data_IF_943206350490
#
_entry.id   IF_943206350490
#
_cell.length_a   1.000
_cell.length_b   1.000
_cell.length_c   1.000
_cell.angle_alpha   90.00
_cell.angle_beta   90.00
_cell.angle_gamma   90.00
#
_symmetry.space_group_name_H-M   'P 1'
#
loop_
_entity.id
_entity.type
_entity.pdbx_description
1 polymer ?
#
# COMPACT_ATOMS: atom_id res chain seq x y z
N UNK A 1 8.89 12.41 13.89
CA UNK A 1 7.10 11.68 13.84
C UNK A 1 6.69 11.53 15.21
N UNK A 2 5.17 11.17 14.91
CA UNK A 2 4.46 10.81 16.09
C UNK A 2 5.05 9.63 16.75
N UNK A 3 5.10 9.27 18.32
CA UNK A 3 5.05 8.16 18.49
C UNK A 3 4.72 7.23 17.67
N UNK A 4 5.50 6.15 18.08
CA UNK A 4 5.06 4.91 17.23
C UNK A 4 4.32 4.58 15.72
N UNK A 5 5.16 6.07 14.82
CA UNK A 5 4.59 6.28 13.53
C UNK A 5 5.79 6.09 12.83
N UNK A 6 6.56 5.38 11.78
CA UNK A 6 7.16 4.85 11.01
C UNK A 6 7.32 6.21 9.96
N UNK A 7 6.40 5.69 8.88
CA UNK A 7 5.96 6.27 8.25
C UNK A 7 4.04 7.11 8.00
N UNK A 8 3.89 7.92 7.48
CA UNK A 8 2.78 8.96 7.08
C UNK A 8 2.60 8.92 5.60
N UNK A 9 1.44 8.07 5.63
CA UNK A 9 0.80 8.28 3.67
C UNK A 9 -0.33 9.52 3.99
N UNK A 10 -0.34 10.19 3.09
CA UNK A 10 -1.34 11.10 2.77
C UNK A 10 -2.13 10.97 1.34
N UNK A 11 -3.27 10.65 1.21
CA UNK A 11 -3.85 10.47 0.08
C UNK A 11 -5.02 11.61 0.06
N UNK A 12 -4.57 13.05 -0.89
CA UNK A 12 -5.40 13.97 -1.44
C UNK A 12 -6.79 13.52 -2.33
N UNK A 13 -7.50 13.69 -2.06
CA UNK A 13 -8.90 13.69 -3.06
C UNK A 13 -8.69 14.74 -4.95
N UNK A 14 -8.59 14.19 -5.91
CA UNK A 14 -8.40 15.25 -7.19
C UNK A 14 -9.05 16.37 -6.95
N UNK A 15 -9.98 16.64 -6.62
CA UNK A 15 -11.09 17.62 -6.73
C UNK A 15 -11.56 18.29 -5.40
N UNK A 16 -10.81 19.15 -4.52
CA UNK A 16 -10.85 19.16 -3.11
C UNK A 16 -12.09 20.76 -3.12
N UNK A 17 -13.14 20.92 -2.49
CA UNK A 17 -13.89 22.15 -2.86
C UNK A 17 -13.32 22.75 -0.78
N UNK A 18 -12.93 22.03 -0.29
CA UNK A 18 -12.78 22.57 1.33
C UNK A 18 -11.01 21.78 2.11
N UNK A 19 -10.89 22.31 2.80
CA UNK A 19 -9.78 21.08 3.16
C UNK A 19 -10.02 20.73 4.37
N UNK A 20 -10.07 19.46 4.81
CA UNK A 20 -10.85 18.68 5.70
C UNK A 20 -10.25 17.52 5.60
N UNK A 21 -9.30 16.95 6.69
CA UNK A 21 -8.56 15.63 7.18
C UNK A 21 -9.24 14.56 8.07
N UNK A 22 -8.68 13.63 8.25
CA UNK A 22 -9.20 12.52 8.96
C UNK A 22 -7.94 11.62 9.07
N UNK A 23 -8.36 11.31 10.21
CA UNK A 23 -7.07 10.10 10.51
C UNK A 23 -7.81 8.76 10.27
N UNK A 24 -6.37 7.98 9.36
CA UNK A 24 -7.43 6.65 8.15
C UNK A 24 -6.47 5.10 9.07
N UNK A 25 -6.82 4.62 8.78
CA UNK A 25 -5.98 2.84 8.39
C UNK A 25 -5.87 2.34 7.00
N UNK A 26 -5.27 2.10 6.82
CA UNK A 26 -4.67 1.28 5.17
C UNK A 26 -6.21 0.58 5.10
N UNK A 27 -6.58 0.91 3.48
CA UNK A 27 -7.22 -0.33 3.15
C UNK A 27 -6.40 -1.30 2.52
N UNK A 28 -7.03 -2.64 2.76
CA UNK A 28 -6.94 -3.80 2.17
C UNK A 28 -6.99 -4.01 1.31
N UNK A 29 -7.92 -3.59 0.35
CA UNK A 29 -8.32 -3.74 -1.11
C UNK A 29 -7.71 -3.41 -1.85
N UNK A 30 -7.18 -4.23 -2.76
CA UNK A 30 -6.45 -4.39 -4.17
C UNK A 30 -6.70 -3.39 -5.31
N UNK A 31 -6.14 -3.12 -5.98
CA UNK A 31 -6.84 -2.59 -7.63
C UNK A 31 -6.94 -3.76 -8.04
N UNK A 32 -8.00 -2.79 -9.04
CA UNK A 32 -8.12 -3.92 -10.59
C UNK A 32 -6.54 -3.52 -11.11
N UNK A 33 -6.81 -4.20 -12.33
CA UNK A 33 -5.41 -4.21 -13.28
C UNK A 33 -5.24 -2.66 -13.84
N UNK A 34 -4.03 -2.30 -13.27
CA UNK A 34 -3.23 -0.95 -13.44
C UNK A 34 -2.70 -0.95 -14.55
N UNK A 35 -2.37 -1.95 -15.08
CA UNK A 35 -1.12 -2.46 -16.34
C UNK A 35 -2.17 -2.08 -17.97
N UNK A 36 -1.08 -0.81 -18.69
CA UNK A 36 -1.31 -1.06 -19.97
C UNK A 36 -0.25 -1.73 -20.50
N UNK A 37 -0.32 -2.36 -21.93
CA UNK A 37 0.35 -3.08 -22.79
C UNK A 37 1.54 -1.72 -23.23
N UNK A 38 2.61 -1.97 -22.96
CA UNK A 38 3.64 -0.90 -23.93
C UNK A 38 4.77 -1.36 -24.70
N UNK A 39 4.71 -1.34 -25.67
CA UNK A 39 5.48 -2.53 -26.06
C UNK A 39 5.33 -4.00 -26.09
N UNK A 40 6.60 -4.78 -25.58
CA UNK A 40 6.91 -6.14 -25.04
C UNK A 40 6.86 -5.60 -23.29
N UNK A 41 6.34 -4.84 -23.01
CA UNK A 41 6.50 -4.77 -21.37
C UNK A 41 4.79 -3.89 -21.15
N UNK A 42 4.96 -3.63 -19.71
CA UNK A 42 3.74 -3.24 -19.13
C UNK A 42 4.16 -1.82 -18.50
N UNK A 43 3.21 -0.75 -18.33
CA UNK A 43 3.55 0.75 -17.32
C UNK A 43 1.75 0.53 -16.60
N UNK A 44 1.99 0.93 -15.60
CA UNK A 44 1.48 1.71 -14.77
C UNK A 44 0.51 2.60 -15.73
N UNK A 45 -0.49 2.88 -16.28
CA UNK A 45 -0.60 3.84 -16.85
C UNK A 45 -1.31 5.40 -16.02
N UNK A 46 -1.95 5.18 -14.69
CA UNK A 46 -3.03 5.85 -13.95
C UNK A 46 -3.00 5.40 -12.85
N UNK A 47 -2.99 6.21 -11.70
CA UNK A 47 -3.87 5.41 -10.34
C UNK A 47 -5.54 6.16 -10.34
N UNK A 48 -6.00 5.50 -10.88
CA UNK A 48 -7.37 6.02 -10.96
C UNK A 48 -8.46 5.38 -9.75
N UNK A 49 -8.66 6.87 -9.16
CA UNK A 49 -9.55 6.68 -7.70
C UNK A 49 -10.82 5.41 -7.56
N UNK A 50 -11.30 5.82 -8.86
CA UNK A 50 -12.67 5.23 -9.03
C UNK A 50 -12.50 3.61 -9.51
N UNK A 51 -11.21 3.03 -9.50
CA UNK A 51 -11.00 1.59 -9.83
C UNK A 51 -10.85 0.89 -8.48
N UNK A 52 -10.24 1.73 -7.50
CA UNK A 52 -10.53 0.81 -6.39
C UNK A 52 -12.07 0.76 -6.15
N UNK A 53 -12.45 -0.58 -5.19
CA UNK A 53 -13.47 -0.37 -4.89
C UNK A 53 -14.18 -0.24 -3.82
N UNK A 54 -15.06 0.19 -3.69
CA UNK A 54 -15.83 0.65 -2.63
C UNK A 54 -14.94 -0.24 -0.86
N UNK A 55 -15.20 1.20 0.33
CA UNK A 55 -14.75 0.34 1.36
C UNK A 55 -15.28 0.27 2.72
N UNK A 56 -14.67 0.21 4.18
CA UNK A 56 -15.60 0.29 5.00
C UNK A 56 -15.19 1.78 5.44
N UNK A 57 -15.94 2.47 6.74
CA UNK A 57 -15.81 3.75 7.70
C UNK A 57 -14.08 3.67 8.58
N UNK A 58 -13.85 4.96 8.23
CA UNK A 58 -12.09 4.55 8.51
C UNK A 58 -11.26 4.28 7.95
N UNK A 59 -11.13 3.60 6.55
CA UNK A 59 -10.08 3.68 5.85
C UNK A 59 -9.95 4.49 4.74
N UNK A 60 -8.33 4.85 4.45
CA UNK A 60 -8.14 5.53 3.20
C UNK A 60 -8.99 5.82 2.18
N UNK A 61 -9.35 4.69 1.35
CA UNK A 61 -10.12 5.00 0.42
C UNK A 61 -11.40 5.34 0.71
N UNK A 62 -12.05 5.19 1.95
CA UNK A 62 -13.36 5.60 1.75
C UNK A 62 -13.23 6.98 2.63
N UNK A 63 -12.40 7.87 3.16
CA UNK A 63 -12.31 9.13 3.57
C UNK A 63 -11.99 9.70 1.94
N UNK A 64 -11.27 8.99 1.45
CA UNK A 64 -10.92 10.23 0.33
C UNK A 64 -12.35 9.67 -1.08
N UNK A 65 -12.80 8.89 -1.59
CA UNK A 65 -13.80 8.30 -2.09
C UNK A 65 -15.44 9.12 -1.87
N UNK A 66 -15.71 8.37 -0.35
CA UNK A 66 -17.15 8.87 0.12
C UNK A 66 -17.09 10.16 0.95
N UNK A 67 -15.80 10.41 1.56
CA UNK A 67 -15.56 11.75 2.27
C UNK A 67 -14.82 13.03 1.71
N UNK A 68 -14.28 12.68 0.53
CA UNK A 68 -13.59 13.62 -0.43
C UNK A 68 -12.84 14.24 0.81
N UNK A 69 -12.40 14.17 1.74
CA UNK A 69 -11.38 14.52 2.28
C UNK A 69 -10.03 13.80 2.47
N UNK A 70 -8.57 14.72 3.16
CA UNK A 70 -7.78 14.58 2.91
C UNK A 70 -7.20 12.81 4.12
N UNK A 71 -7.09 12.05 3.48
CA UNK A 71 -6.68 10.84 4.21
C UNK A 71 -5.05 11.06 5.19
N UNK A 72 -5.00 10.90 6.16
CA UNK A 72 -3.90 10.76 7.19
C UNK A 72 -3.73 9.08 7.41
N UNK A 73 -2.85 8.62 6.71
CA UNK A 73 -2.81 7.07 7.39
C UNK A 73 -1.25 6.73 8.25
N UNK A 74 -1.23 6.23 9.90
CA UNK A 74 -0.05 6.28 9.89
C UNK A 74 0.40 4.42 10.08
N UNK A 75 1.85 4.41 9.74
CA UNK A 75 2.30 3.21 9.24
C UNK A 75 3.37 2.52 9.80
N UNK A 76 2.90 2.09 10.38
CA UNK A 76 4.32 1.09 11.35
C UNK A 76 4.99 -0.06 10.49
N UNK A 77 6.20 0.21 10.51
CA UNK A 77 7.07 -0.86 9.54
C UNK A 77 7.42 -2.22 10.53
N UNK A 78 6.39 -3.10 10.84
CA UNK A 78 7.18 -4.56 11.19
C UNK A 78 7.86 -5.75 10.04
N UNK A 79 9.28 -5.51 10.06
CA UNK A 79 9.80 -6.93 9.53
C UNK A 79 9.79 -7.87 10.46
N UNK A 80 8.97 -9.24 9.83
CA UNK A 80 9.18 -10.19 10.70
C UNK A 80 9.95 -11.05 10.01
N UNK A 81 11.58 -11.11 10.98
CA UNK A 81 12.53 -11.72 9.94
C UNK A 81 12.20 -13.29 10.62
N UNK A 82 12.14 -13.84 9.54
CA UNK A 82 11.66 -15.12 9.46
C UNK A 82 13.20 -16.37 9.04
N UNK A 83 13.66 -16.29 10.18
CA UNK A 83 14.94 -15.96 10.69
C UNK A 83 15.07 -18.06 10.87
N UNK A 84 14.07 -19.11 10.41
CA UNK A 84 14.39 -19.87 10.50
C UNK A 84 14.34 -20.42 8.88
N UNK A 85 13.52 -19.52 7.91
CA UNK A 85 13.60 -19.56 6.14
C UNK A 85 14.53 -19.66 5.84
N UNK A 86 15.48 -18.20 6.75
CA UNK A 86 16.96 -17.98 6.10
C UNK A 86 17.78 -19.05 6.27
N UNK A 87 17.65 -19.82 7.18
CA UNK A 87 18.79 -21.16 7.98
C UNK A 87 18.59 -22.20 6.75
N UNK A 88 17.24 -22.63 6.51
CA UNK A 88 17.04 -23.38 5.70
C UNK A 88 17.31 -22.93 4.56
N UNK A 89 17.63 -22.00 3.62
CA UNK A 89 18.49 -21.08 2.58
C UNK A 89 19.71 -21.65 2.74
N UNK A 90 20.65 -20.86 3.59
CA UNK A 90 21.80 -21.64 4.05
C UNK A 90 22.12 -22.46 3.74
N UNK A 91 21.48 -23.80 4.50
CA UNK A 91 21.69 -25.35 4.48
C UNK A 91 21.71 -26.00 3.18
N UNK A 92 20.38 -25.03 2.51
CA UNK A 92 20.54 -25.52 0.86
C UNK A 92 21.89 -25.56 0.17
N UNK A 93 22.19 -24.01 0.39
CA UNK A 93 23.34 -23.48 -0.47
C UNK A 93 24.46 -24.13 -0.06
N UNK A 94 24.54 -24.49 1.08
CA UNK A 94 26.09 -24.98 1.19
C UNK A 94 25.85 -26.90 0.79
N UNK A 95 24.73 -27.32 0.60
CA UNK A 95 24.77 -28.50 0.22
C UNK A 95 24.88 -28.84 -1.31
N UNK A 96 24.33 -27.57 -1.98
CA UNK A 96 24.50 -27.60 -3.71
C UNK A 96 25.60 -27.10 -3.90
N UNK A 97 26.80 -26.40 -2.93
CA UNK A 97 28.19 -26.70 -3.72
C UNK A 97 28.86 -27.98 -3.42
N UNK A 98 28.43 -29.12 -2.85
CA UNK A 98 29.36 -30.25 -2.82
C UNK A 98 29.14 -31.39 -3.76
N UNK A 99 28.00 -31.09 -5.52
CA UNK A 99 28.20 -31.44 -6.27
C UNK A 99 29.10 -30.69 -7.74
#
# INVERSE_FOLDING_TARGET
>A
MPFDVDIISINVPEKISSVDFEATTLSYKGYLDLFNRRGEGYIIGRWILSDYPDDVKGTDIYAVKKRRRISITPIKLRFIHNTEGIRKLIDFLKNSNLE
#
